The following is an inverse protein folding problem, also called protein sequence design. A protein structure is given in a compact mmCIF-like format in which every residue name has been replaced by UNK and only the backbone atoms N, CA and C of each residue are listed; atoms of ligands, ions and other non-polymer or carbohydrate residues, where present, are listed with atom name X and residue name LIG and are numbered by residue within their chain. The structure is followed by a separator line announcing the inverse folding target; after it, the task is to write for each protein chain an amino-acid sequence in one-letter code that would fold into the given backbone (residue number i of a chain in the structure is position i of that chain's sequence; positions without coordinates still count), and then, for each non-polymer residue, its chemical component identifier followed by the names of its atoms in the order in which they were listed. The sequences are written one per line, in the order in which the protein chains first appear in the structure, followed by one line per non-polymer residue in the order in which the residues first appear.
data_IF_414491310788
#
_entry.id   IF_414491310788
#
_cell.length_a   1.000
_cell.length_b   1.000
_cell.length_c   1.000
_cell.angle_alpha   90.00
_cell.angle_beta   90.00
_cell.angle_gamma   90.00
#
_symmetry.space_group_name_H-M   'P 1'
#
loop_
_entity.id
_entity.type
_entity.pdbx_description
1 polymer ?
#
# COMPACT_ATOMS: atom_id res chain seq x y z
N UNK A 1 -0.61 54.51 -53.42
CA UNK A 1 -2.10 55.15 -52.23
C UNK A 1 -1.83 53.58 -52.08
N UNK A 2 -2.27 53.77 -50.25
CA UNK A 2 -2.58 52.27 -49.90
C UNK A 2 -4.07 51.92 -49.03
N UNK A 3 -4.41 51.33 -49.21
CA UNK A 3 -6.03 50.76 -48.06
C UNK A 3 -5.61 49.67 -47.71
N UNK A 4 -5.54 49.29 -46.43
CA UNK A 4 -5.33 48.07 -45.73
C UNK A 4 -7.30 47.76 -45.00
N UNK A 5 -7.16 46.04 -45.35
CA UNK A 5 -8.29 45.79 -45.06
C UNK A 5 -7.80 44.91 -43.73
N UNK A 6 -8.64 45.54 -42.82
CA UNK A 6 -8.23 45.36 -41.40
C UNK A 6 -9.71 43.92 -40.93
N UNK A 7 -8.49 42.38 -40.48
CA UNK A 7 -8.94 41.32 -39.88
C UNK A 7 -8.60 41.49 -38.58
N UNK A 8 -10.06 41.11 -37.69
CA UNK A 8 -10.16 41.27 -36.42
C UNK A 8 -10.33 39.54 -36.12
N UNK A 9 -8.81 39.17 -35.43
CA UNK A 9 -9.01 38.15 -34.87
C UNK A 9 -8.93 37.80 -33.37
N UNK A 10 -10.17 38.17 -33.00
CA UNK A 10 -10.51 37.48 -31.13
C UNK A 10 -9.86 35.97 -31.61
N UNK A 11 -9.09 35.02 -30.58
CA UNK A 11 -9.54 34.07 -28.91
C UNK A 11 -8.03 34.08 -28.86
N UNK A 12 -8.44 34.49 -27.61
CA UNK A 12 -8.43 32.56 -26.40
C UNK A 12 -7.49 32.91 -25.50
N UNK A 13 -7.25 33.46 -24.17
CA UNK A 13 -6.45 33.32 -23.13
C UNK A 13 -6.44 31.57 -22.99
N UNK A 14 -5.48 30.91 -23.11
CA UNK A 14 -5.51 29.51 -22.00
C UNK A 14 -5.11 29.71 -21.01
N UNK A 15 -6.16 30.04 -19.75
CA UNK A 15 -6.23 30.03 -18.74
C UNK A 15 -5.72 28.40 -18.22
N UNK A 16 -4.37 28.29 -17.57
CA UNK A 16 -3.99 27.29 -16.64
C UNK A 16 -4.57 27.27 -15.72
N UNK A 17 -5.40 26.00 -15.53
CA UNK A 17 -6.48 25.71 -14.62
C UNK A 17 -4.99 24.99 -13.44
N UNK A 18 -4.60 25.12 -12.89
CA UNK A 18 -3.78 24.52 -11.58
C UNK A 18 -4.85 23.54 -11.05
N UNK A 19 -5.00 21.64 -11.83
CA UNK A 19 -5.75 21.67 -11.10
C UNK A 19 -5.12 21.00 -9.45
N UNK A 20 -6.62 21.32 -8.78
CA UNK A 20 -6.31 20.90 -7.33
C UNK A 20 -5.97 20.13 -6.58
N UNK A 21 -5.12 20.49 -6.06
CA UNK A 21 -4.69 18.90 -4.90
C UNK A 21 -6.43 18.99 -4.24
N UNK A 22 -6.88 17.48 -4.64
CA UNK A 22 -7.41 17.13 -3.63
C UNK A 22 -6.22 16.54 -2.09
N UNK A 23 -6.68 17.71 -1.16
CA UNK A 23 -6.38 17.20 0.01
C UNK A 23 -6.87 16.33 0.44
N UNK A 24 -7.09 14.72 0.62
CA UNK A 24 -7.23 14.43 1.29
C UNK A 24 -7.62 14.11 2.73
N UNK A 25 -8.06 15.10 3.07
CA UNK A 25 -8.54 14.99 4.65
C UNK A 25 -10.00 14.64 5.12
N UNK A 26 -9.34 13.35 4.96
CA UNK A 26 -10.53 12.37 5.86
C UNK A 26 -10.50 11.88 7.00
N UNK A 27 -11.07 12.07 7.93
CA UNK A 27 -10.54 11.28 9.64
C UNK A 27 -10.24 10.19 9.64
N UNK A 28 -9.35 9.84 10.26
CA UNK A 28 -8.60 8.44 10.70
C UNK A 28 -9.47 7.11 11.11
N UNK A 29 -10.84 7.09 10.96
CA UNK A 29 -11.97 6.36 11.98
C UNK A 29 -12.40 5.63 11.12
N UNK A 30 -12.66 5.80 9.34
CA UNK A 30 -13.50 4.98 8.57
C UNK A 30 -12.81 4.05 7.78
N UNK A 31 -11.66 3.97 7.64
CA UNK A 31 -10.80 3.02 7.36
C UNK A 31 -10.40 1.76 7.53
N UNK A 32 -11.11 1.54 8.59
CA UNK A 32 -10.58 -0.03 9.27
C UNK A 32 -9.19 -0.10 9.91
N UNK A 33 -8.84 -1.14 11.01
CA UNK A 33 -8.03 -1.45 10.97
C UNK A 33 -7.45 -2.93 10.55
N UNK A 34 -6.16 -3.26 10.44
CA UNK A 34 -5.18 -4.41 10.00
C UNK A 34 -6.44 -5.66 11.20
N UNK A 35 -6.24 -5.71 12.10
CA UNK A 35 -6.90 -6.11 13.45
C UNK A 35 -8.21 -6.64 12.88
N UNK A 36 -9.00 -5.66 12.84
CA UNK A 36 -10.56 -5.69 11.94
C UNK A 36 -10.43 -6.48 10.61
N UNK A 37 -9.73 -5.93 9.50
CA UNK A 37 -9.61 -6.65 8.14
C UNK A 37 -9.57 -8.27 8.59
N UNK A 38 -8.21 -8.62 9.76
CA UNK A 38 -8.11 -10.00 9.98
C UNK A 38 -9.18 -10.64 10.36
N UNK A 39 -9.94 -9.63 11.31
CA UNK A 39 -10.90 -10.67 12.27
C UNK A 39 -12.12 -10.98 10.98
N UNK A 40 -12.76 -9.83 10.44
CA UNK A 40 -13.35 -10.13 9.00
C UNK A 40 -12.86 -10.99 8.36
N UNK A 41 -11.52 -11.63 7.93
CA UNK A 41 -11.57 -12.40 6.72
C UNK A 41 -11.34 -13.62 7.60
N UNK A 42 -11.18 -14.05 8.66
CA UNK A 42 -11.48 -15.26 9.75
C UNK A 42 -12.68 -15.47 9.99
N UNK A 43 -13.31 -14.66 10.17
CA UNK A 43 -15.18 -14.76 10.61
C UNK A 43 -15.61 -14.95 9.44
N UNK A 44 -15.13 -14.62 7.96
CA UNK A 44 -15.97 -15.41 6.75
C UNK A 44 -14.92 -16.76 6.70
N UNK A 45 -14.79 -17.54 7.16
CA UNK A 45 -14.31 -18.49 7.04
C UNK A 45 -12.84 -18.68 6.01
N UNK A 46 -12.07 -17.90 6.14
CA UNK A 46 -10.71 -17.32 6.11
C UNK A 46 -10.78 -17.55 4.38
N UNK A 47 -11.58 -17.18 3.44
CA UNK A 47 -12.05 -16.58 1.81
C UNK A 47 -10.24 -15.29 1.39
N UNK A 48 -9.47 -16.54 1.35
CA UNK A 48 -8.47 -15.76 0.99
C UNK A 48 -8.48 -15.64 -0.71
N UNK A 49 -9.26 -16.00 -1.44
CA UNK A 49 -9.55 -15.38 -2.55
C UNK A 49 -9.18 -14.43 -2.74
N UNK A 50 -9.97 -13.28 -1.91
CA UNK A 50 -10.28 -11.70 -2.42
C UNK A 50 -9.03 -11.15 -2.53
N UNK A 51 -7.66 -11.52 -1.36
CA UNK A 51 -6.58 -11.22 -1.50
C UNK A 51 -5.77 -10.78 -2.49
N UNK A 52 -5.26 -9.64 -3.16
CA UNK A 52 -5.01 -9.50 -3.82
C UNK A 52 -3.72 -9.08 -4.04
N UNK A 53 -2.47 -8.81 -2.83
CA UNK A 53 -1.16 -8.60 -2.18
C UNK A 53 -1.02 -9.74 -1.96
N UNK A 54 0.77 -9.93 -2.05
CA UNK A 54 1.14 -10.66 -1.20
C UNK A 54 1.73 -10.02 -0.11
N UNK A 55 1.65 -8.47 -0.11
CA UNK A 55 2.09 -7.58 1.25
C UNK A 55 1.03 -7.83 2.08
N UNK A 56 -0.46 -7.44 1.42
CA UNK A 56 -1.30 -7.68 2.47
C UNK A 56 -1.31 -9.37 2.95
N UNK A 57 -1.78 -10.34 2.18
CA UNK A 57 -1.14 -11.77 2.86
C UNK A 57 -0.45 -11.83 3.47
N UNK A 58 0.81 -11.09 3.84
CA UNK A 58 1.69 -11.09 4.68
C UNK A 58 1.51 -10.38 6.03
N UNK A 59 1.15 -9.22 5.75
CA UNK A 59 0.78 -8.27 6.76
C UNK A 59 -0.66 -9.26 7.81
N UNK A 60 -1.68 -9.96 6.98
CA UNK A 60 -2.77 -10.56 7.89
C UNK A 60 -2.12 -11.31 8.52
N UNK A 61 -1.57 -12.57 7.36
CA UNK A 61 -0.89 -13.73 8.54
C UNK A 61 -0.17 -13.86 9.41
N UNK A 62 -0.12 -12.35 10.30
CA UNK A 62 0.90 -12.00 11.14
C UNK A 62 0.29 -11.54 12.26
N UNK A 63 -0.83 -11.11 11.62
CA UNK A 63 -2.07 -10.34 12.62
C UNK A 63 -2.16 -11.31 14.00
N UNK A 64 -2.52 -12.41 13.81
CA UNK A 64 -2.63 -12.95 15.34
C UNK A 64 -1.39 -13.57 15.61
N UNK A 65 -0.38 -13.43 15.25
CA UNK A 65 0.92 -13.51 16.35
C UNK A 65 0.95 -11.91 16.81
N UNK A 66 1.01 -10.80 16.01
CA UNK A 66 0.71 -9.86 16.63
C UNK A 66 0.03 -9.32 17.94
N UNK A 67 -1.29 -9.99 17.88
CA UNK A 67 -2.44 -10.02 19.02
C UNK A 67 -1.65 -11.15 20.35
N UNK A 68 -1.00 -11.96 20.11
CA UNK A 68 -0.70 -12.16 21.08
C UNK A 68 0.86 -11.55 21.57
N UNK A 69 1.11 -10.38 21.17
CA UNK A 69 2.16 -9.88 21.62
C UNK A 69 3.90 -9.97 21.32
N UNK A 70 3.74 -11.01 20.06
CA UNK A 70 5.02 -11.63 19.17
C UNK A 70 5.67 -10.33 18.75
N UNK A 71 7.27 -10.20 18.88
CA UNK A 71 8.25 -9.34 18.45
C UNK A 71 8.43 -9.99 17.44
N UNK A 72 8.47 -8.91 16.40
CA UNK A 72 8.83 -9.56 15.04
C UNK A 72 10.43 -8.98 14.64
N UNK A 73 10.97 -10.00 13.86
CA UNK A 73 12.53 -9.30 13.36
C UNK A 73 12.38 -8.65 11.90
N UNK A 74 11.55 -8.57 11.44
CA UNK A 74 11.24 -7.55 10.31
C UNK A 74 10.63 -6.15 10.84
N UNK A 75 11.31 -5.01 10.46
CA UNK A 75 11.44 -4.00 11.79
C UNK A 75 9.81 -3.09 10.73
N UNK A 76 9.60 -3.24 9.62
CA UNK A 76 8.24 -2.72 9.09
C UNK A 76 7.26 -3.66 9.51
N UNK A 77 7.22 -4.60 9.67
CA UNK A 77 5.82 -5.31 10.65
C UNK A 77 5.89 -5.28 12.17
N UNK A 78 7.12 -4.84 12.71
CA UNK A 78 6.47 -4.16 14.27
C UNK A 78 5.79 -2.37 13.86
N UNK A 79 6.70 -2.09 12.69
CA UNK A 79 5.96 -0.60 13.02
C UNK A 79 4.86 -0.48 12.17
N UNK A 80 4.36 -1.38 11.40
CA UNK A 80 2.95 -1.19 10.59
C UNK A 80 1.94 -1.82 11.83
N UNK A 81 1.64 -2.55 12.42
CA UNK A 81 1.35 -2.80 14.14
C UNK A 81 1.09 -1.91 14.97
N UNK A 82 2.62 -0.96 15.72
CA UNK A 82 2.73 -0.32 15.93
C UNK A 82 1.56 1.11 15.97
N UNK A 83 1.74 0.99 14.69
CA UNK A 83 0.77 2.17 14.06
C UNK A 83 -0.48 1.97 14.09
N UNK A 84 -1.08 0.68 13.85
CA UNK A 84 -2.57 0.73 13.91
C UNK A 84 -3.49 0.50 14.60
N UNK A 85 -3.38 1.39 15.37
CA UNK A 85 -4.11 1.78 16.48
C UNK A 85 -3.35 1.02 18.15
N UNK A 86 -4.51 0.78 19.01
CA UNK A 86 -3.34 0.67 20.45
C UNK A 86 -3.27 -0.72 20.72
N UNK A 87 -3.74 -1.98 19.85
CA UNK A 87 -3.92 -3.41 19.72
C UNK A 87 -2.37 -3.99 19.93
N UNK A 88 -1.58 -3.61 19.51
CA UNK A 88 -0.79 -4.57 19.23
C UNK A 88 0.49 -3.91 20.69
N UNK A 89 0.94 -4.96 21.37
CA UNK A 89 1.68 -4.84 22.65
C UNK A 89 2.67 -5.52 22.30
N UNK A 90 4.12 -5.25 22.27
CA UNK A 90 5.44 -6.52 22.34
C UNK A 90 5.41 -6.92 23.66
N UNK A 91 5.06 -8.13 23.45
CA UNK A 91 5.64 -8.83 24.93
C UNK A 91 7.02 -9.90 24.67
N UNK A 92 7.63 -10.71 25.82
CA UNK A 92 8.80 -11.39 25.66
C UNK A 92 7.99 -12.64 25.12
N UNK A 93 7.01 -12.85 24.93
CA UNK A 93 6.36 -14.20 24.06
C UNK A 93 6.84 -14.45 22.52
N UNK A 94 7.75 -15.12 21.98
CA UNK A 94 8.39 -15.53 20.93
C UNK A 94 6.98 -15.99 20.03
N UNK A 95 6.61 -17.17 20.56
CA UNK A 95 5.42 -18.07 19.94
C UNK A 95 4.14 -18.00 20.75
N UNK A 96 3.48 -16.87 20.19
CA UNK A 96 2.01 -17.02 21.46
C UNK A 96 1.10 -18.39 20.54
N UNK A 97 0.63 -19.05 21.59
CA UNK A 97 -0.51 -19.85 21.48
C UNK A 97 -1.88 -19.24 20.35
N UNK A 98 -1.83 -20.36 19.39
CA UNK A 98 -2.62 -19.55 18.06
C UNK A 98 -3.99 -20.71 18.16
N UNK A 99 -5.16 -20.29 18.05
CA UNK A 99 -6.42 -21.04 17.94
C UNK A 99 -6.28 -21.64 16.70
N UNK A 100 -7.76 -23.00 16.78
CA UNK A 100 -6.84 -23.44 15.48
C UNK A 100 -7.54 -23.22 13.97
N UNK A 101 -8.40 -22.07 14.10
CA UNK A 101 -9.10 -21.23 13.08
C UNK A 101 -8.13 -20.56 13.05
N UNK A 102 -7.41 -19.74 13.70
CA UNK A 102 -5.96 -18.61 13.39
C UNK A 102 -4.80 -19.45 12.31
N UNK A 103 -4.77 -20.77 12.87
CA UNK A 103 -3.84 -21.84 12.02
C UNK A 103 -4.13 -22.04 10.71
N UNK A 104 -5.27 -22.27 10.86
CA UNK A 104 -5.85 -22.62 9.35
C UNK A 104 -5.93 -21.67 8.72
N UNK A 105 -6.17 -20.24 8.79
CA UNK A 105 -6.67 -19.08 8.10
C UNK A 105 -4.76 -18.56 7.79
N UNK A 106 -3.70 -18.72 8.69
CA UNK A 106 -2.60 -18.50 8.52
C UNK A 106 -2.00 -19.30 7.12
N UNK A 107 -2.38 -20.51 6.98
CA UNK A 107 -1.77 -21.83 5.89
C UNK A 107 -2.57 -20.91 4.70
N UNK A 108 -3.64 -20.84 4.95
CA UNK A 108 -4.61 -20.30 4.03
C UNK A 108 -3.58 -19.10 3.15
N UNK A 109 -3.60 -18.00 4.19
CA UNK A 109 -2.74 -17.24 3.94
C UNK A 109 -1.46 -16.80 2.93
N UNK A 110 -0.87 -17.73 3.81
CA UNK A 110 0.91 -18.16 3.55
C UNK A 110 1.04 -18.78 1.97
N UNK A 111 -0.58 -19.82 1.76
CA UNK A 111 -0.59 -20.33 0.18
C UNK A 111 -0.78 -19.38 -0.84
N UNK A 112 -1.53 -18.56 -0.33
CA UNK A 112 -1.96 -17.11 -1.10
C UNK A 112 -0.88 -16.27 -1.74
N UNK A 113 -0.36 -15.90 -0.46
CA UNK A 113 1.03 -15.08 -0.60
C UNK A 113 1.98 -15.86 -1.24
N UNK A 114 2.46 -17.15 -1.17
CA UNK A 114 3.35 -17.61 -2.30
C UNK A 114 2.84 -17.97 -3.46
N UNK A 115 1.62 -17.78 -3.83
CA UNK A 115 1.08 -17.99 -5.13
C UNK A 115 0.91 -16.38 -6.19
N UNK A 116 0.37 -15.42 -5.08
CA UNK A 116 1.11 -14.04 -5.18
C UNK A 116 1.98 -13.34 -5.71
N UNK A 117 3.52 -14.05 -4.90
CA UNK A 117 5.22 -13.64 -5.07
C UNK A 117 5.00 -14.54 -6.61
N UNK A 118 4.72 -15.27 -6.90
CA UNK A 118 5.12 -16.57 -8.51
C UNK A 118 4.97 -15.17 -9.84
N UNK A 119 3.55 -14.27 -9.33
CA UNK A 119 2.94 -13.97 -10.04
C UNK A 119 3.41 -11.93 -10.52
N UNK A 120 3.27 -11.41 -8.91
CA UNK A 120 3.77 -10.32 -8.37
C UNK A 120 5.05 -10.26 -7.96
N UNK A 121 5.99 -9.68 -8.83
CA UNK A 121 7.28 -9.46 -8.37
C UNK A 121 7.45 -8.24 -7.75
N UNK A 122 7.44 -8.03 -6.58
CA UNK A 122 7.86 -6.81 -5.56
C UNK A 122 9.38 -7.20 -4.87
N UNK A 123 10.17 -5.99 -5.52
CA UNK A 123 11.61 -5.87 -4.78
C UNK A 123 11.30 -5.50 -3.27
N UNK A 124 12.03 -6.41 -2.57
CA UNK A 124 12.63 -5.97 -0.93
C UNK A 124 12.18 -4.47 -0.81
N UNK A 125 12.99 -3.89 -1.11
CA UNK A 125 12.75 -2.10 -0.68
C UNK A 125 11.50 -1.92 -0.53
N UNK A 126 10.95 -1.94 -1.84
CA UNK A 126 9.51 -1.45 -2.53
C UNK A 126 8.50 -2.10 -0.89
N UNK A 127 9.19 -3.34 -0.99
CA UNK A 127 7.93 -3.92 0.29
C UNK A 127 8.23 -3.70 1.44
N UNK A 128 9.44 -3.66 1.85
CA UNK A 128 9.59 -3.03 3.07
C UNK A 128 9.02 -1.47 3.13
N UNK A 129 9.18 -0.86 2.46
CA UNK A 129 8.52 0.91 2.58
C UNK A 129 7.31 1.09 2.63
N UNK A 130 6.83 0.35 1.25
CA UNK A 130 5.17 0.36 1.68
C UNK A 130 4.27 -0.59 2.68
N UNK A 131 5.26 -1.70 3.20
CA UNK A 131 4.35 -2.45 4.03
C UNK A 131 4.63 -1.80 5.55
N UNK A 132 5.73 -0.46 5.68
CA UNK A 132 5.73 0.14 6.62
C UNK A 132 4.99 1.15 7.28
N UNK A 133 4.47 1.97 6.30
CA UNK A 133 2.78 2.84 6.24
C UNK A 133 1.92 2.31 6.51
N UNK A 134 0.91 2.21 7.72
CA UNK A 134 -0.41 1.61 7.98
C UNK A 134 -1.60 2.01 6.56
N UNK A 135 -1.36 3.15 6.59
CA UNK A 135 -2.47 3.84 5.59
C UNK A 135 -2.47 3.51 4.12
N UNK A 136 -1.10 2.99 3.69
CA UNK A 136 -0.92 2.43 2.65
C UNK A 136 -1.58 0.85 2.74
N UNK A 137 -1.11 0.22 3.51
CA UNK A 137 -1.73 -1.47 3.67
C UNK A 137 -3.43 -1.19 3.88
N UNK A 138 -3.50 -0.40 4.89
CA UNK A 138 -5.39 -0.47 4.98
C UNK A 138 -5.71 -0.27 3.74
N UNK A 139 -5.58 0.79 2.86
CA UNK A 139 -5.78 1.04 1.67
C UNK A 139 -5.61 -0.13 0.42
N UNK A 140 -4.36 -0.70 0.72
CA UNK A 140 -4.27 -1.79 -0.42
C UNK A 140 -5.21 -3.09 0.16
N UNK A 141 -5.67 -3.29 1.32
CA UNK A 141 -6.73 -4.80 1.86
C UNK A 141 -7.84 -4.28 1.22
N UNK A 142 -8.49 -3.17 1.41
CA UNK A 142 -9.84 -2.46 0.42
C UNK A 142 -9.44 -2.86 -0.63
N UNK A 143 -8.59 -2.14 -1.81
CA UNK A 143 -8.48 -1.52 -2.83
C UNK A 143 -8.08 -2.68 -3.85
N UNK A 144 -6.89 -3.44 -3.82
CA UNK A 144 -6.62 -4.36 -4.40
C UNK A 144 -6.89 -5.66 -4.42
N UNK A 145 -7.45 -6.04 -5.37
CA UNK A 145 -8.81 -7.53 -5.84
C UNK A 145 -7.38 -8.36 -6.51
N UNK A 146 -7.49 -9.47 -6.49
CA UNK A 146 -7.32 -10.60 -7.50
C UNK A 146 -7.13 -10.54 -8.68
N UNK A 147 -7.66 -9.84 -9.46
CA UNK A 147 -7.75 -9.14 -11.15
C UNK A 147 -6.53 -8.42 -11.04
N UNK A 148 -5.81 -7.70 -10.43
CA UNK A 148 -4.61 -7.43 -10.88
C UNK A 148 -3.70 -8.41 -11.46
N UNK A 149 -3.18 -8.61 -12.23
CA UNK A 149 -2.42 -9.95 -12.94
C UNK A 149 -0.79 -9.03 -13.26
N UNK A 150 -1.16 -7.68 -12.99
CA UNK A 150 0.62 -7.34 -13.12
C UNK A 150 0.68 -6.25 -12.10
N UNK A 151 1.74 -6.47 -11.77
CA UNK A 151 2.78 -5.35 -10.86
C UNK A 151 3.56 -4.63 -11.40
N UNK A 152 3.45 -2.83 -11.44
CA UNK A 152 4.71 -2.01 -11.68
C UNK A 152 5.47 -1.89 -10.64
N UNK A 153 6.63 -1.74 -10.93
CA UNK A 153 7.74 -1.13 -9.56
C UNK A 153 8.26 -0.46 -10.27
N UNK A 154 8.60 1.11 -9.40
CA UNK A 154 9.58 2.00 -9.64
C UNK A 154 10.57 2.62 -8.37
N UNK A 155 11.71 2.76 -8.36
CA UNK A 155 12.56 3.26 -7.35
C UNK A 155 13.20 4.56 -8.23
N UNK A 156 12.91 5.83 -7.87
CA UNK A 156 13.26 6.78 -8.84
C UNK A 156 13.69 8.29 -7.27
N UNK A 157 15.18 8.66 -7.61
CA UNK A 157 15.81 9.32 -6.25
C UNK A 157 15.52 10.89 -7.12
N UNK A 158 15.24 11.62 -6.60
CA UNK A 158 14.67 12.58 -6.86
C UNK A 158 15.55 14.07 -6.03
N UNK A 159 16.25 14.22 -6.15
CA UNK A 159 17.42 15.49 -5.17
C UNK A 159 17.63 14.52 -3.76
N UNK A 160 17.25 15.04 -2.49
CA UNK A 160 17.00 14.28 -1.27
C UNK A 160 16.04 13.42 -0.91
N UNK A 161 15.10 13.21 -1.70
CA UNK A 161 14.01 12.30 -1.66
C UNK A 161 14.46 10.65 -2.55
N UNK A 162 13.93 9.46 -2.34
CA UNK A 162 13.79 8.66 -3.71
C UNK A 162 12.32 8.16 -3.05
N UNK A 163 12.05 8.10 -4.52
CA UNK A 163 10.29 7.46 -4.44
C UNK A 163 10.01 6.20 -4.82
N UNK A 164 8.99 5.51 -4.36
CA UNK A 164 8.95 4.20 -4.17
C UNK A 164 7.82 4.04 -4.91
N UNK A 165 7.35 3.45 -5.77
CA UNK A 165 6.39 3.13 -6.71
C UNK A 165 6.13 1.88 -6.83
N UNK A 166 4.55 1.18 -6.48
CA UNK A 166 3.71 0.00 -6.30
C UNK A 166 2.82 0.17 -7.38
N UNK A 167 2.72 -0.51 -8.56
CA UNK A 167 1.39 -0.09 -8.80
C UNK A 167 0.91 -1.87 -9.14
N UNK A 168 -0.69 -1.60 -8.87
CA UNK A 168 -1.25 -2.79 -9.51
C UNK A 168 -1.97 -2.39 -10.63
N UNK A 169 -1.91 -3.13 -11.68
CA UNK A 169 -2.61 -2.62 -13.17
C UNK A 169 -3.52 -3.85 -13.48
N UNK A 170 -4.87 -3.58 -13.70
CA UNK A 170 -5.47 -3.93 -14.21
C UNK A 170 -5.58 -4.30 -15.78
N UNK A 171 -5.86 -5.88 -16.42
CA UNK A 171 -5.63 -6.10 -18.00
C UNK A 171 -5.74 -5.02 -18.80
N UNK A 172 -5.34 -4.62 -19.99
CA UNK A 172 -5.56 -3.90 -20.87
C UNK A 172 -6.73 -4.02 -21.10
N UNK A 173 -7.72 -3.38 -20.98
CA UNK A 173 -9.36 -2.30 -21.79
C UNK A 173 -8.98 -1.25 -22.40
N UNK A 174 -10.00 -0.92 -22.22
CA UNK A 174 -10.23 0.78 -23.02
C UNK A 174 -10.39 2.06 -21.51
N UNK A 175 -10.33 1.59 -20.66
CA UNK A 175 -10.49 2.10 -19.02
C UNK A 175 -8.86 1.55 -18.01
N UNK A 176 -8.30 1.13 -18.60
CA UNK A 176 -6.85 0.39 -17.90
C UNK A 176 -7.14 0.90 -16.40
N UNK A 177 -7.40 0.28 -15.83
CA UNK A 177 -7.03 1.25 -14.28
C UNK A 177 -6.14 0.82 -13.21
N UNK A 178 -5.14 1.37 -12.39
CA UNK A 178 -4.22 1.37 -11.58
C UNK A 178 -4.43 1.96 -10.67
N UNK A 179 -4.11 1.14 -9.32
CA UNK A 179 -3.59 1.64 -7.92
C UNK A 179 -2.28 1.50 -7.65
N UNK A 180 -1.97 2.57 -7.67
CA UNK A 180 -0.90 3.30 -7.40
C UNK A 180 -0.31 3.46 -5.70
N UNK A 181 0.44 3.21 -4.95
CA UNK A 181 0.99 3.67 -3.85
C UNK A 181 2.67 3.85 -4.16
N UNK A 182 2.54 5.22 -3.66
CA UNK A 182 3.85 6.02 -4.03
C UNK A 182 4.13 6.37 -2.86
N UNK A 183 5.38 6.18 -2.42
CA UNK A 183 6.13 6.20 -0.70
C UNK A 183 7.45 7.03 -1.26
N UNK A 184 7.60 8.02 -0.24
CA UNK A 184 8.66 8.76 -0.38
C UNK A 184 9.89 8.57 1.32
N UNK A 185 10.86 8.51 0.67
CA UNK A 185 12.13 8.24 2.10
C UNK A 185 13.57 9.25 1.55
N UNK A 186 13.73 9.94 2.85
CA UNK A 186 15.39 10.55 2.59
C UNK A 186 16.17 9.65 1.96
N UNK A 187 16.74 10.29 1.23
CA UNK A 187 17.88 9.25 0.25
C UNK A 187 19.20 9.22 0.61
N UNK A 188 19.53 9.59 2.25
CA UNK A 188 20.27 9.64 3.07
C UNK A 188 19.85 8.04 3.79
N UNK A 189 18.18 7.45 3.86
CA UNK A 189 17.71 6.18 4.85
C UNK A 189 17.71 5.47 3.99
N UNK A 190 17.66 5.48 2.57
CA UNK A 190 17.45 4.55 1.60
C UNK A 190 18.73 2.85 1.93
N UNK A 191 19.90 3.39 2.24
CA UNK A 191 20.74 2.34 2.27
C UNK A 191 20.80 1.88 3.65
N UNK A 192 19.70 2.58 4.81
CA UNK A 192 19.47 2.00 5.96
C UNK A 192 19.47 0.97 5.90
N UNK A 193 19.73 -0.07 7.04
CA UNK A 193 18.66 -1.68 7.26
C UNK A 193 17.44 -1.37 7.83
N UNK A 194 17.05 0.06 8.49
CA UNK A 194 15.75 -0.01 9.13
C UNK A 194 16.22 1.67 8.93
N UNK A 195 15.55 2.20 8.23
CA UNK A 195 15.06 3.49 7.55
C UNK A 195 14.68 4.33 8.88
N UNK A 196 14.58 5.76 9.36
CA UNK A 196 13.87 6.11 10.38
C UNK A 196 12.50 6.65 9.34
N UNK A 197 11.67 5.25 10.09
CA UNK A 197 9.95 5.31 9.79
C UNK A 197 9.47 6.92 9.91
N UNK A 198 9.53 7.27 10.76
CA UNK A 198 9.07 8.69 11.00
C UNK A 198 8.84 9.70 9.09
N UNK A 199 9.65 9.57 8.71
CA UNK A 199 10.07 10.05 7.52
C UNK A 199 9.50 9.52 5.90
N UNK A 200 8.87 8.37 6.87
CA UNK A 200 8.76 7.75 4.76
C UNK A 200 6.91 8.07 5.08
N UNK A 201 6.60 9.05 4.13
CA UNK A 201 5.21 9.19 3.38
C UNK A 201 4.83 8.73 2.17
N UNK A 202 3.54 7.89 2.41
CA UNK A 202 3.11 6.91 1.26
C UNK A 202 1.83 8.04 1.15
N UNK A 203 1.40 7.97 -0.63
CA UNK A 203 0.03 8.14 -0.79
C UNK A 203 -0.28 7.37 -2.22
N UNK A 204 -1.76 7.06 -2.09
CA UNK A 204 -2.35 6.29 -3.10
C UNK A 204 -3.07 7.21 -4.03
N UNK A 205 -3.11 6.46 -5.73
CA UNK A 205 -3.81 7.28 -6.48
C UNK A 205 -4.70 6.40 -7.47
N UNK A 206 -5.69 6.26 -7.57
CA UNK A 206 -6.65 5.36 -9.01
C UNK A 206 -6.36 6.48 -9.57
N UNK A 207 -5.80 5.23 -11.11
CA UNK A 207 -5.43 5.92 -12.28
C UNK A 207 -6.63 5.18 -13.10
N UNK A 208 -7.74 5.70 -14.26
CA UNK A 208 -8.32 5.26 -14.81
C UNK A 208 -8.12 5.59 -16.39
#
# INVERSE_FOLDING_TARGET
MTTPRVAFTLLSALAFTAGSRAAYAGGDDEQGDLRSAYANLRDSGCDVSKVGSPLVARVLRNVPYALGGKIFKSAELTRVFVLDGDWYEATTNKDPALSAADRSCIRALTTREQKLRKKQKIPPRIELVVTADRNAMVQMINLVSPDYPKVRTSVVPSGAQTEYTLAFETPPGPTGSAIVFTCTLPTSETKKKVPDWATITCSMMTAG
#
